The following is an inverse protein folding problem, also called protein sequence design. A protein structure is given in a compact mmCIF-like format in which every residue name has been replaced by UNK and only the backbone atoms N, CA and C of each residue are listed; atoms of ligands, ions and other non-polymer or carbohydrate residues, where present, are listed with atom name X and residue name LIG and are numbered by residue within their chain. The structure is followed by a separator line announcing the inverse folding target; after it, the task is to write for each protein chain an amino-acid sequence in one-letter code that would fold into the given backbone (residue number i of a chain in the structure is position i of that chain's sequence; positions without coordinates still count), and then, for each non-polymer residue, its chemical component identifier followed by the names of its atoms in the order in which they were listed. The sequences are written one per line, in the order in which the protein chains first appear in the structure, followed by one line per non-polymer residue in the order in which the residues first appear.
data_IF_789137915302
#
_entry.id   IF_789137915302
#
_cell.length_a   1.000
_cell.length_b   1.000
_cell.length_c   1.000
_cell.angle_alpha   90.00
_cell.angle_beta   90.00
_cell.angle_gamma   90.00
#
_symmetry.space_group_name_H-M   'P 1'
#
loop_
_entity.id
_entity.type
_entity.pdbx_description
1 polymer ?
#
# COMPACT_ATOMS: atom_id res chain seq x y z
N UNK A 1 18.70 5.03 16.57
CA UNK A 1 17.83 3.86 17.56
C UNK A 1 16.59 4.38 17.79
N UNK A 2 16.22 5.65 18.14
CA UNK A 2 14.73 6.24 18.20
C UNK A 2 13.99 5.98 16.67
N UNK A 3 14.73 6.06 15.43
CA UNK A 3 13.85 5.69 14.29
C UNK A 3 13.38 4.39 13.90
N UNK A 4 14.22 3.22 14.46
CA UNK A 4 13.75 2.11 14.10
C UNK A 4 12.79 1.67 14.54
N UNK A 5 12.44 2.27 15.97
CA UNK A 5 11.38 2.00 16.54
C UNK A 5 10.00 2.60 16.20
N UNK A 6 10.19 3.92 16.06
CA UNK A 6 8.99 4.19 15.37
C UNK A 6 8.64 4.08 14.00
N UNK A 7 9.03 3.18 12.72
CA UNK A 7 9.72 2.73 12.05
C UNK A 7 9.08 1.02 11.86
N UNK A 8 9.26 0.49 13.18
CA UNK A 8 8.63 -0.70 13.59
C UNK A 8 7.18 -0.29 14.17
N UNK A 9 7.30 0.60 14.79
CA UNK A 9 5.53 1.43 14.91
C UNK A 9 4.42 1.43 13.87
N UNK A 10 5.30 1.62 12.72
CA UNK A 10 4.33 1.55 11.52
C UNK A 10 3.95 0.88 10.88
N UNK A 11 4.97 -0.33 10.53
CA UNK A 11 4.82 -1.38 10.48
C UNK A 11 4.09 -2.58 11.10
N UNK A 12 4.32 -2.31 12.60
CA UNK A 12 3.48 -2.70 13.72
C UNK A 12 2.05 -2.19 13.63
N UNK A 13 1.61 -1.30 13.30
CA UNK A 13 0.56 -0.23 13.14
C UNK A 13 -0.37 -0.62 11.67
N UNK A 14 0.35 -0.75 10.28
CA UNK A 14 -0.37 -1.23 9.32
C UNK A 14 -0.32 -2.96 9.69
N UNK A 15 0.61 -3.75 9.94
CA UNK A 15 -0.06 -4.85 10.29
C UNK A 15 -0.59 -5.35 11.86
N UNK A 16 -1.20 -4.49 12.29
CA UNK A 16 -2.09 -4.57 13.24
C UNK A 16 -3.31 -3.96 12.75
N UNK A 17 -3.54 -3.09 11.88
CA UNK A 17 -4.98 -2.31 11.21
C UNK A 17 -5.50 -3.75 10.27
N UNK A 18 -4.58 -4.33 9.42
CA UNK A 18 -4.86 -5.55 8.76
C UNK A 18 -5.25 -6.63 9.67
N UNK A 19 -4.62 -6.90 10.94
CA UNK A 19 -5.09 -8.29 11.15
C UNK A 19 -6.52 -7.78 12.31
N UNK A 20 -6.55 -6.47 12.74
CA UNK A 20 -8.06 -5.93 13.07
C UNK A 20 -8.61 -5.96 12.01
N UNK A 21 -8.45 -5.71 11.10
CA UNK A 21 -9.80 -5.86 9.62
C UNK A 21 -10.27 -7.32 9.51
N UNK A 22 -8.91 -8.26 9.42
CA UNK A 22 -9.26 -9.40 9.21
C UNK A 22 -10.28 -9.96 10.79
N UNK A 23 -9.55 -9.32 11.80
CA UNK A 23 -10.08 -10.36 12.67
C UNK A 23 -11.91 -9.75 12.95
N UNK A 24 -12.02 -8.42 12.75
CA UNK A 24 -13.50 -7.70 12.32
C UNK A 24 -14.35 -8.48 11.31
N UNK A 25 -13.64 -8.60 10.40
CA UNK A 25 -14.39 -9.59 9.13
C UNK A 25 -14.89 -10.97 9.84
N UNK A 26 -13.75 -11.46 10.57
CA UNK A 26 -13.74 -12.78 11.05
C UNK A 26 -14.98 -12.83 11.61
N UNK A 27 -15.12 -12.06 12.81
CA UNK A 27 -16.30 -11.78 13.96
C UNK A 27 -17.49 -11.43 13.16
N UNK A 28 -17.85 -10.91 12.16
CA UNK A 28 -19.36 -10.34 11.41
C UNK A 28 -19.28 -11.59 10.81
N UNK A 29 -18.29 -12.53 9.42
CA UNK A 29 -18.92 -13.86 8.89
C UNK A 29 -19.06 -14.25 10.35
N UNK A 30 -18.45 -14.91 11.26
CA UNK A 30 -19.39 -15.48 12.40
C UNK A 30 -20.75 -15.59 12.77
N UNK A 31 -20.63 -13.94 13.23
CA UNK A 31 -22.28 -13.25 13.90
C UNK A 31 -23.45 -13.73 12.69
N UNK A 32 -23.14 -13.46 11.31
CA UNK A 32 -23.50 -13.44 9.90
C UNK A 32 -24.07 -15.34 10.36
N UNK A 33 -23.26 -15.79 10.32
CA UNK A 33 -23.22 -17.54 10.21
C UNK A 33 -24.25 -17.90 11.25
N UNK A 34 -23.81 -17.78 12.53
CA UNK A 34 -24.82 -17.46 13.92
C UNK A 34 -26.48 -17.44 13.47
N UNK A 35 -26.60 -16.28 13.16
CA UNK A 35 -27.75 -15.72 13.10
C UNK A 35 -28.50 -16.24 11.39
N UNK A 36 -27.45 -16.79 10.71
CA UNK A 36 -28.61 -17.79 9.57
C UNK A 36 -29.03 -18.63 9.64
N UNK A 37 -28.15 -19.23 10.94
CA UNK A 37 -28.71 -20.48 11.22
C UNK A 37 -29.47 -20.61 12.39
N UNK A 38 -29.69 -19.74 13.18
CA UNK A 38 -31.10 -19.18 14.47
C UNK A 38 -31.80 -19.47 13.89
N UNK A 39 -33.21 -20.04 14.68
CA UNK A 39 -34.51 -20.27 14.11
C UNK A 39 -35.39 -19.37 14.50
N UNK A 40 -34.81 -18.27 14.86
CA UNK A 40 -35.58 -16.94 15.90
C UNK A 40 -35.83 -15.95 14.60
N UNK A 41 -37.45 -15.68 14.52
CA UNK A 41 -36.71 -14.28 13.39
C UNK A 41 -36.86 -13.35 13.54
N UNK A 42 -37.13 -12.95 15.36
CA UNK A 42 -36.31 -11.56 15.37
C UNK A 42 -34.62 -11.25 15.51
N UNK A 43 -34.03 -12.64 15.47
CA UNK A 43 -32.55 -12.29 14.92
C UNK A 43 -31.87 -12.36 13.36
N UNK A 44 -32.75 -12.85 12.57
CA UNK A 44 -33.00 -12.74 11.44
C UNK A 44 -33.07 -11.29 11.09
N UNK A 45 -33.87 -10.50 11.40
CA UNK A 45 -33.90 -9.26 10.91
C UNK A 45 -32.91 -8.30 11.24
N UNK A 46 -32.15 -8.76 12.46
CA UNK A 46 -30.85 -7.82 13.15
C UNK A 46 -29.94 -7.70 12.40
N UNK A 47 -30.09 -9.06 12.06
CA UNK A 47 -28.97 -9.63 10.99
C UNK A 47 -28.97 -8.93 9.71
N UNK A 48 -30.01 -9.03 9.00
CA UNK A 48 -30.18 -8.68 7.72
C UNK A 48 -30.12 -7.17 8.06
N UNK A 49 -30.08 -5.93 8.94
CA UNK A 49 -29.89 -5.07 9.20
C UNK A 49 -28.38 -4.52 9.59
N UNK A 50 -27.68 -5.75 10.30
CA UNK A 50 -26.23 -5.44 10.19
C UNK A 50 -25.44 -5.55 8.99
N UNK A 51 -26.31 -6.77 8.40
CA UNK A 51 -25.12 -7.14 7.18
C UNK A 51 -25.73 -5.63 5.98
N UNK A 52 -26.90 -4.84 6.02
CA UNK A 52 -26.68 -4.11 5.19
C UNK A 52 -26.06 -2.72 5.69
N UNK A 53 -25.80 -2.55 6.72
CA UNK A 53 -25.13 -1.49 7.61
C UNK A 53 -23.53 -1.81 6.77
N UNK A 54 -23.13 -2.85 6.95
CA UNK A 54 -21.69 -3.19 6.62
C UNK A 54 -21.61 -3.23 4.88
N UNK A 55 -22.52 -3.49 4.13
CA UNK A 55 -22.91 -3.68 2.81
C UNK A 55 -23.08 -2.28 2.46
N UNK A 56 -23.50 -1.51 3.07
CA UNK A 56 -23.31 -0.10 2.92
C UNK A 56 -22.29 0.69 3.48
N UNK A 57 -21.07 0.41 4.66
CA UNK A 57 -19.83 0.69 5.25
C UNK A 57 -18.44 0.46 4.17
N UNK A 58 -19.01 -1.23 3.56
CA UNK A 58 -17.94 -1.80 2.67
C UNK A 58 -18.23 -1.38 1.20
N UNK A 59 -19.42 -0.73 0.73
CA UNK A 59 -19.34 -0.60 -0.71
C UNK A 59 -18.94 0.96 -0.67
N UNK A 60 -18.99 2.23 -0.12
CA UNK A 60 -18.03 2.95 -0.02
C UNK A 60 -16.35 2.58 -0.39
N UNK A 61 -16.13 1.64 0.42
CA UNK A 61 -14.56 0.96 -0.08
C UNK A 61 -14.65 0.21 -1.18
N UNK A 62 -14.65 0.69 -2.58
CA UNK A 62 -14.00 0.32 -3.85
C UNK A 62 -12.91 -0.67 -3.81
N UNK A 63 -12.94 -1.61 -3.89
CA UNK A 63 -11.96 -2.74 -3.71
C UNK A 63 -11.60 -2.44 -5.23
N UNK A 64 -10.60 -1.78 -5.59
CA UNK A 64 -10.27 -2.29 -6.85
C UNK A 64 -9.49 -3.12 -6.86
N UNK A 65 -9.41 -4.20 -7.70
CA UNK A 65 -8.81 -5.27 -7.75
C UNK A 65 -7.38 -4.66 -9.10
N UNK A 66 -6.33 -4.65 -8.89
CA UNK A 66 -5.30 -4.36 -9.15
C UNK A 66 -4.12 -5.08 -9.51
N UNK A 67 -4.42 -6.64 -8.57
CA UNK A 67 -3.20 -7.20 -9.01
C UNK A 67 -3.93 -8.70 -8.20
N UNK A 68 -3.55 -10.05 -8.48
CA UNK A 68 -3.88 -11.09 -8.10
C UNK A 68 -2.83 -11.42 -6.91
N UNK A 69 -1.93 -10.44 -6.33
CA UNK A 69 -1.29 -11.15 -4.90
C UNK A 69 -2.18 -10.26 -4.19
N UNK A 70 -2.73 -10.83 -2.89
CA UNK A 70 -3.92 -10.35 -1.92
C UNK A 70 -3.01 -8.97 -1.23
N UNK A 71 -2.10 -9.56 -0.35
CA UNK A 71 -1.51 -8.47 -0.02
C UNK A 71 -1.13 -7.24 -0.36
N UNK A 72 -0.19 -7.46 -1.78
CA UNK A 72 -0.52 -6.16 -2.60
C UNK A 72 -1.67 -5.29 -3.22
N UNK A 73 -2.54 -5.81 -3.00
CA UNK A 73 -4.15 -5.66 -3.73
C UNK A 73 -4.56 -5.22 -2.81
N UNK A 74 -4.29 -5.22 -1.79
CA UNK A 74 -5.19 -4.39 -0.04
C UNK A 74 -4.41 -3.41 0.48
N UNK A 75 -3.01 -3.16 -0.07
CA UNK A 75 -2.21 -1.63 -0.13
C UNK A 75 -2.49 -0.93 -1.50
N UNK A 76 -2.46 -1.61 -2.47
CA UNK A 76 -2.68 -0.68 -3.52
C UNK A 76 -3.87 -0.18 -3.42
N UNK A 77 -5.30 -0.58 -3.17
CA UNK A 77 -6.53 -0.56 -2.93
C UNK A 77 -6.67 0.84 -1.72
N UNK A 78 -6.25 0.76 -0.80
CA UNK A 78 -5.71 1.45 0.68
C UNK A 78 -5.12 3.05 0.19
N UNK A 79 -4.49 2.64 -0.66
CA UNK A 79 -3.24 3.83 -1.61
C UNK A 79 -4.31 4.31 -2.65
N UNK A 80 -5.29 3.78 -3.18
CA UNK A 80 -5.87 4.70 -4.35
C UNK A 80 -7.11 5.58 -3.39
N UNK A 81 -7.71 4.61 -1.97
CA UNK A 81 -8.71 5.82 -1.97
C UNK A 81 -8.10 7.02 -0.88
N UNK A 82 -6.67 6.69 -0.48
CA UNK A 82 -5.71 7.74 0.14
C UNK A 82 -5.87 8.60 -1.10
N UNK A 83 -5.28 8.58 -2.21
CA UNK A 83 -5.36 9.69 -3.70
C UNK A 83 -6.34 9.78 -3.41
N UNK A 84 -7.69 9.83 -3.74
CA UNK A 84 -8.96 10.27 -3.93
C UNK A 84 -9.25 11.19 -2.94
N UNK A 85 -9.13 10.63 -1.70
CA UNK A 85 -9.14 11.49 -0.67
C UNK A 85 -8.53 13.21 -0.73
N UNK A 86 -7.63 12.81 -1.24
CA UNK A 86 -6.32 13.81 -1.20
C UNK A 86 -6.37 14.50 -2.81
N UNK A 87 -7.60 14.44 -4.06
CA UNK A 87 -7.17 14.81 -5.42
C UNK A 87 -6.32 14.24 -5.77
N UNK A 88 -5.35 13.75 -5.39
CA UNK A 88 -4.38 13.02 -6.47
C UNK A 88 -4.71 11.91 -7.60
N UNK A 89 -4.17 12.35 -8.86
CA UNK A 89 -4.56 11.35 -9.97
C UNK A 89 -3.46 10.30 -9.82
N UNK A 90 -3.91 8.83 -9.90
CA UNK A 90 -3.00 7.39 -10.10
C UNK A 90 -2.90 7.17 -11.52
N UNK A 91 -1.87 6.17 -11.66
CA UNK A 91 -2.09 5.21 -12.18
C UNK A 91 -1.69 3.64 -11.84
N UNK A 92 -2.01 3.01 -10.86
CA UNK A 92 -1.72 1.72 -10.97
C UNK A 92 -1.89 0.76 -11.67
N UNK A 93 -0.27 0.24 -12.46
CA UNK A 93 -0.55 -1.12 -13.30
C UNK A 93 0.18 -2.15 -12.70
N UNK A 94 -0.47 -3.39 -12.06
CA UNK A 94 0.31 -3.77 -10.99
C UNK A 94 0.09 -5.43 -11.51
N UNK A 95 0.71 -5.83 -12.14
CA UNK A 95 0.92 -7.04 -12.73
C UNK A 95 1.77 -8.25 -11.94
N UNK A 96 0.94 -8.46 -10.49
CA UNK A 96 1.97 -9.59 -9.40
C UNK A 96 0.93 -10.68 -9.34
N UNK A 97 1.78 -11.72 -9.37
CA UNK A 97 1.07 -13.16 -9.46
C UNK A 97 0.91 -13.36 -7.71
N UNK A 98 -0.06 -14.34 -8.14
CA UNK A 98 -0.51 -14.61 -6.30
C UNK A 98 0.12 -14.91 -5.44
N UNK A 99 1.23 -15.62 -5.56
CA UNK A 99 2.55 -16.09 -5.27
C UNK A 99 3.91 -15.34 -5.18
N UNK A 100 5.03 -15.20 -4.40
CA UNK A 100 6.42 -14.60 -5.20
C UNK A 100 7.01 -15.15 -3.74
N UNK A 101 8.44 -15.39 -4.25
CA UNK A 101 9.16 -15.52 -3.31
C UNK A 101 9.74 -14.69 -2.18
N UNK A 102 9.00 -13.71 -1.80
CA UNK A 102 9.57 -12.77 -0.84
C UNK A 102 8.70 -12.75 0.34
N UNK A 103 8.96 -12.34 1.64
CA UNK A 103 8.25 -12.96 2.57
C UNK A 103 7.42 -11.22 2.99
N UNK A 104 6.06 -11.63 3.38
CA UNK A 104 4.83 -10.88 2.96
C UNK A 104 5.44 -9.45 3.94
N UNK A 105 6.27 -9.38 4.53
CA UNK A 105 6.87 -8.23 6.13
C UNK A 105 7.61 -7.16 4.76
N UNK A 106 8.18 -7.99 3.99
CA UNK A 106 9.15 -7.12 2.86
C UNK A 106 8.91 -6.97 1.98
N UNK A 107 7.78 -7.79 1.44
CA UNK A 107 6.46 -7.13 0.18
C UNK A 107 6.02 -5.56 0.64
N UNK A 108 5.39 -5.66 2.08
CA UNK A 108 4.70 -4.68 2.70
C UNK A 108 5.49 -3.60 2.62
N UNK A 109 7.02 -3.88 3.54
CA UNK A 109 8.09 -2.24 3.17
C UNK A 109 8.22 -2.11 1.91
N UNK A 110 8.28 -2.50 0.48
CA UNK A 110 8.76 -2.38 -0.36
C UNK A 110 7.45 -1.52 -1.01
N UNK A 111 6.42 -1.72 -1.15
CA UNK A 111 5.09 -1.04 -1.40
C UNK A 111 4.48 -0.03 -0.48
N UNK A 112 4.85 -0.11 0.36
CA UNK A 112 4.26 1.00 1.41
C UNK A 112 5.40 2.08 1.46
N UNK A 113 6.69 1.90 1.49
CA UNK A 113 7.55 2.92 1.39
C UNK A 113 7.44 3.26 -0.20
N UNK A 114 7.51 3.04 -1.11
CA UNK A 114 7.13 3.38 -2.30
C UNK A 114 5.48 4.25 -2.58
N UNK A 115 4.79 3.79 -2.34
CA UNK A 115 3.23 4.67 -2.03
C UNK A 115 2.98 5.62 -1.42
N UNK A 116 4.08 5.49 -0.51
CA UNK A 116 4.01 6.52 0.98
C UNK A 116 5.14 7.59 0.27
N UNK A 117 6.08 7.50 -0.45
CA UNK A 117 6.98 8.62 -0.57
C UNK A 117 6.39 8.89 -2.08
N UNK A 118 5.45 8.96 -3.23
CA UNK A 118 4.98 9.37 -4.10
C UNK A 118 3.31 10.59 -3.86
N UNK A 119 3.00 9.44 -2.57
CA UNK A 119 1.81 10.37 -1.98
C UNK A 119 2.30 11.22 -1.39
N UNK A 120 3.23 11.16 -0.24
CA UNK A 120 3.58 12.96 0.15
C UNK A 120 3.84 13.86 -0.79
N UNK A 121 4.61 13.37 -1.80
CA UNK A 121 5.22 13.83 -2.93
C UNK A 121 4.27 14.94 -3.67
N UNK A 122 4.02 13.82 -3.97
CA UNK A 122 2.11 14.70 -4.66
C UNK A 122 0.84 15.54 -3.51
N UNK A 123 0.95 15.66 -2.30
CA UNK A 123 0.56 16.35 -1.30
C UNK A 123 0.95 17.65 -1.31
N UNK A 124 2.24 17.19 -1.54
CA UNK A 124 2.82 19.03 -0.93
C UNK A 124 2.80 19.56 -2.27
N UNK A 125 2.14 19.36 -3.97
CA UNK A 125 1.52 20.19 -4.74
C UNK A 125 0.71 20.62 -4.67
N UNK A 126 0.38 21.96 -5.16
CA UNK A 126 -0.96 22.52 -5.45
C UNK A 126 -1.64 22.46 -6.62
N UNK A 127 -0.89 22.15 -7.20
CA UNK A 127 -1.75 21.52 -9.08
C UNK A 127 -1.10 20.36 -9.02
N UNK A 128 -1.19 19.62 -10.72
CA UNK A 128 -0.73 18.42 -10.88
C UNK A 128 -0.41 17.23 -10.30
N UNK A 129 -1.14 16.98 -9.74
CA UNK A 129 -0.97 15.89 -8.20
C UNK A 129 -1.26 14.78 -9.15
N UNK A 130 0.01 13.77 -9.38
CA UNK A 130 -0.43 12.75 -10.07
C UNK A 130 0.86 11.76 -9.67
N UNK A 131 0.25 10.30 -9.50
CA UNK A 131 1.36 9.23 -9.46
C UNK A 131 1.18 7.90 -9.93
N UNK A 132 1.56 7.37 -11.22
CA UNK A 132 2.35 5.95 -11.72
C UNK A 132 2.56 5.19 -10.86
N UNK A 133 2.36 3.93 -10.65
CA UNK A 133 3.03 2.55 -10.08
C UNK A 133 2.79 1.83 -10.72
N UNK A 134 3.84 1.17 -10.89
CA UNK A 134 3.76 -0.58 -12.21
C UNK A 134 5.04 -1.30 -11.53
N UNK A 135 4.32 -2.61 -11.80
CA UNK A 135 4.95 -3.58 -10.64
C UNK A 135 4.42 -4.97 -11.77
N UNK A 136 5.75 -5.82 -12.05
CA UNK A 136 5.50 -6.98 -12.67
C UNK A 136 6.60 -8.08 -12.47
N UNK A 137 6.49 -9.17 -12.47
CA UNK A 137 7.67 -10.25 -12.11
C UNK A 137 8.06 -10.78 -13.58
N UNK A 138 9.47 -10.07 -13.59
CA UNK A 138 10.10 -10.69 -15.53
C UNK A 138 10.55 -12.20 -15.31
N UNK A 139 9.59 -12.87 -16.35
CA UNK A 139 9.86 -14.19 -16.49
C UNK A 139 11.38 -14.79 -17.05
N UNK A 140 11.58 -13.75 -17.82
CA UNK A 140 13.02 -14.55 -17.96
C UNK A 140 14.37 -14.46 -16.56
N UNK A 141 14.03 -13.22 -15.37
CA UNK A 141 15.59 -13.27 -14.82
C UNK A 141 14.43 -13.68 -12.99
N UNK A 142 13.07 -13.62 -13.32
CA UNK A 142 12.96 -14.23 -12.20
C UNK A 142 12.91 -12.87 -11.06
N UNK A 143 12.54 -11.98 -11.14
CA UNK A 143 12.75 -10.50 -10.36
C UNK A 143 11.57 -9.79 -10.41
N UNK A 144 11.42 -9.62 -9.17
CA UNK A 144 9.49 -8.69 -9.37
C UNK A 144 10.37 -7.19 -9.20
N UNK A 145 9.70 -6.60 -10.04
CA UNK A 145 9.76 -4.75 -10.52
C UNK A 145 8.95 -3.99 -9.96
N UNK A 146 9.37 -3.16 -9.13
CA UNK A 146 8.41 -1.83 -9.00
C UNK A 146 9.24 -0.75 -9.31
N UNK A 147 8.40 0.05 -9.83
CA UNK A 147 8.64 1.20 -10.26
C UNK A 147 7.45 2.36 -10.14
N UNK A 148 7.54 3.54 -9.23
CA UNK A 148 7.02 4.86 -9.32
C UNK A 148 7.56 5.91 -9.91
N UNK A 149 6.35 6.78 -10.28
CA UNK A 149 7.03 8.18 -10.75
C UNK A 149 5.77 9.32 -10.15
N UNK A 150 6.19 10.28 -9.81
CA UNK A 150 5.02 11.47 -9.63
C UNK A 150 5.45 12.43 -9.71
N UNK A 151 5.16 13.27 -9.95
CA UNK A 151 5.13 15.33 -9.63
C UNK A 151 5.73 15.57 -8.19
N UNK A 152 6.97 16.63 -8.66
CA UNK A 152 7.49 16.91 -7.63
C UNK A 152 7.64 18.42 -7.72
N UNK A 153 7.68 19.15 -6.62
CA UNK A 153 8.12 20.44 -6.50
C UNK A 153 9.15 20.67 -6.87
N UNK A 154 9.61 22.27 -7.43
CA UNK A 154 10.66 23.08 -8.13
C UNK A 154 11.63 22.62 -7.00
N UNK A 155 11.37 23.04 -5.82
CA UNK A 155 12.28 23.10 -4.87
C UNK A 155 12.38 21.88 -4.16
N UNK A 156 12.02 20.94 -4.65
CA UNK A 156 11.93 19.37 -3.70
C UNK A 156 13.02 19.33 -2.71
N UNK A 157 14.26 19.18 -3.85
CA UNK A 157 15.54 19.12 -3.65
C UNK A 157 16.17 19.87 -2.57
N UNK A 158 16.09 20.83 -2.34
CA UNK A 158 16.59 22.26 -1.47
C UNK A 158 15.46 22.05 0.00
N UNK A 159 14.25 21.46 -0.26
CA UNK A 159 13.28 21.35 0.84
C UNK A 159 13.86 19.58 1.17
N UNK A 160 14.13 18.94 0.76
CA UNK A 160 14.95 17.51 1.57
C UNK A 160 16.04 17.83 1.90
N UNK A 161 16.86 18.43 1.45
CA UNK A 161 18.66 18.95 2.11
C UNK A 161 17.88 19.44 3.56
N UNK A 162 17.02 20.56 3.87
CA UNK A 162 16.99 20.92 4.80
C UNK A 162 16.23 20.27 5.75
N UNK A 163 15.38 18.96 5.09
CA UNK A 163 14.68 18.25 6.60
C UNK A 163 15.89 17.02 7.18
N UNK A 164 16.82 17.56 7.44
CA UNK A 164 17.62 16.51 7.91
C UNK A 164 17.19 15.99 9.00
N UNK A 165 16.66 14.83 8.48
CA UNK A 165 15.88 13.63 9.81
C UNK A 165 14.73 12.26 9.42
N UNK A 166 14.17 13.32 8.47
CA UNK A 166 13.16 11.98 8.20
C UNK A 166 12.64 11.35 7.17
N UNK A 167 14.00 11.61 6.11
CA UNK A 167 13.52 11.91 4.55
C UNK A 167 14.47 10.64 3.33
N UNK A 168 15.41 10.63 4.69
CA UNK A 168 16.40 9.17 3.91
C UNK A 168 15.93 7.99 3.96
N UNK A 169 15.23 7.86 4.80
CA UNK A 169 15.03 6.43 5.26
C UNK A 169 14.08 5.62 4.47
N UNK A 170 13.47 6.06 3.81
CA UNK A 170 12.37 5.42 2.60
C UNK A 170 13.44 4.58 1.52
N UNK A 171 14.09 4.92 1.13
CA UNK A 171 14.89 5.02 0.04
C UNK A 171 15.98 3.65 0.67
N UNK A 172 16.67 4.21 2.23
CA UNK A 172 17.26 3.21 2.55
C UNK A 172 16.99 1.52 2.97
N UNK A 173 15.36 1.76 3.43
CA UNK A 173 14.69 0.51 3.58
C UNK A 173 14.37 0.06 2.33
N UNK A 174 14.04 0.59 0.80
CA UNK A 174 13.95 -0.41 0.09
C UNK A 174 15.79 -0.61 -0.34
N UNK A 175 16.47 -0.31 -0.23
CA UNK A 175 18.08 -0.67 -0.84
C UNK A 175 17.99 -2.21 0.30
N UNK A 176 18.44 -2.06 1.54
CA UNK A 176 18.58 -3.05 1.86
C UNK A 176 17.40 -4.43 2.24
N UNK A 177 15.98 -3.84 1.48
CA UNK A 177 15.06 -5.17 1.22
C UNK A 177 15.76 -5.58 0.02
N UNK A 178 15.43 -4.74 -0.86
CA UNK A 178 16.26 -5.16 -2.55
C UNK A 178 17.41 -6.14 -2.35
N UNK A 179 18.61 -5.76 -1.10
CA UNK A 179 19.47 -6.30 -1.01
C UNK A 179 19.77 -8.18 -0.62
N UNK A 180 18.73 -7.93 0.45
CA UNK A 180 18.24 -8.89 0.92
C UNK A 180 17.48 -10.24 -0.04
N UNK A 181 17.38 -10.19 -1.43
CA UNK A 181 16.87 -10.56 -2.52
C UNK A 181 17.39 -10.56 -4.13
N UNK A 182 19.02 -10.46 -3.68
CA UNK A 182 19.92 -9.78 -4.38
C UNK A 182 19.70 -9.03 -5.82
N UNK A 183 18.53 -8.15 -5.22
CA UNK A 183 18.34 -6.88 -6.07
C UNK A 183 18.93 -5.65 -6.16
N UNK A 184 18.09 -4.59 -6.27
CA UNK A 184 18.46 -3.41 -5.69
C UNK A 184 17.35 -2.28 -5.76
N UNK A 185 17.82 -0.61 -5.07
CA UNK A 185 16.83 -0.36 -5.62
C UNK A 185 17.49 1.39 -5.76
N UNK A 186 16.52 2.11 -6.26
CA UNK A 186 17.29 3.54 -7.27
C UNK A 186 16.31 4.53 -7.07
N UNK A 187 16.48 5.76 -6.88
CA UNK A 187 15.81 7.33 -6.90
C UNK A 187 16.77 7.77 -7.76
N UNK A 188 15.56 8.50 -8.73
CA UNK A 188 16.36 9.82 -9.28
C UNK A 188 15.35 11.01 -9.63
N UNK A 189 15.61 11.81 -9.86
CA UNK A 189 14.74 13.15 -10.12
C UNK A 189 15.14 14.36 -10.98
N UNK A 190 14.41 14.26 -12.10
CA UNK A 190 15.07 15.04 -13.01
C UNK A 190 12.88 15.43 -13.86
N UNK A 191 13.45 16.57 -14.43
CA UNK A 191 12.62 17.69 -15.13
C UNK A 191 11.20 17.92 -14.24
N UNK A 192 11.12 17.56 -12.50
CA UNK A 192 10.17 17.95 -11.91
C UNK A 192 9.06 16.49 -11.60
N UNK A 193 9.84 15.39 -12.08
CA UNK A 193 9.56 14.07 -11.85
C UNK A 193 10.44 13.44 -11.00
N UNK A 194 9.71 13.03 -9.70
CA UNK A 194 10.49 12.22 -9.12
C UNK A 194 10.22 10.22 -9.56
N UNK A 195 11.30 9.81 -10.16
CA UNK A 195 11.08 8.26 -10.17
C UNK A 195 12.01 7.46 -9.15
N UNK A 196 11.22 6.16 -8.70
CA UNK A 196 12.16 5.23 -7.82
C UNK A 196 11.62 4.10 -8.43
N UNK A 197 12.78 3.22 -8.13
CA UNK A 197 12.82 1.60 -8.78
C UNK A 197 13.03 0.68 -8.00
N UNK A 198 12.77 -0.38 -7.77
CA UNK A 198 12.97 -1.76 -6.93
C UNK A 198 12.83 -2.86 -7.56
N UNK A 199 13.84 -3.52 -7.37
CA UNK A 199 14.35 -4.86 -7.93
C UNK A 199 14.40 -5.83 -7.14
N UNK A 200 13.90 -7.11 -6.90
CA UNK A 200 14.35 -8.39 -5.99
C UNK A 200 13.62 -9.58 -6.57
N UNK A 201 14.63 -10.48 -6.16
CA UNK A 201 13.87 -12.17 -6.95
C UNK A 201 12.63 -12.54 -6.17
N UNK A 202 12.12 -13.13 -7.19
CA UNK A 202 10.65 -13.32 -7.17
C UNK A 202 10.09 -14.67 -6.40
#
# INVERSE_FOLDING_TARGET
NALNIEYYKNVENSSNEVRKIRHDLANIIQTAYEVVHSSNEVDREAAERMLDQLRTEVADIKIEKFCLNTLVNVIASNKANECRKNDIAYDFDLNVPRFVNIEDVDICKAYVNIFDNAINAAKALEENRYIKIRSFVDENDGMLYISSENAVAPDYEEKKKKRTGDHGYGLKILEDTAEKYGGHAAANQSGGIFTCVFAARA
#
